data_IF_559430520730
#
_entry.id   IF_559430520730
#
_cell.length_a   1.000
_cell.length_b   1.000
_cell.length_c   1.000
_cell.angle_alpha   90.00
_cell.angle_beta   90.00
_cell.angle_gamma   90.00
#
_symmetry.space_group_name_H-M   'P 1'
#
loop_
_entity.id
_entity.type
_entity.pdbx_description
1 polymer ?
#
# COMPACT_ATOMS: atom_id res chain seq x y z
N UNK A 1 -2.42 10.88 -8.33
CA UNK A 1 -2.43 10.31 -9.28
C UNK A 1 -2.51 10.22 -10.55
N UNK A 2 -2.42 9.86 -11.46
CA UNK A 2 -3.01 9.76 -12.83
C UNK A 2 -3.02 8.65 -13.71
N UNK A 3 -3.88 8.65 -13.70
CA UNK A 3 -4.80 7.69 -14.75
C UNK A 3 -5.42 7.49 -15.84
N UNK A 4 -5.65 6.52 -16.57
CA UNK A 4 -6.48 6.45 -18.26
C UNK A 4 -7.92 5.90 -17.36
N UNK A 5 -9.19 6.57 -17.86
CA UNK A 5 -10.41 6.20 -17.55
C UNK A 5 -11.09 6.51 -19.11
N UNK A 6 -10.99 5.34 -19.61
CA UNK A 6 -11.69 5.23 -20.87
C UNK A 6 -11.39 5.82 -22.42
N UNK A 7 -11.72 7.09 -22.42
CA UNK A 7 -11.33 8.02 -23.29
C UNK A 7 -10.71 9.36 -22.84
N UNK A 8 -10.57 9.48 -21.18
CA UNK A 8 -9.69 10.16 -20.92
C UNK A 8 -8.67 9.86 -19.86
N UNK A 9 -7.91 11.07 -19.37
CA UNK A 9 -7.02 10.90 -18.26
C UNK A 9 -7.79 11.84 -16.92
N UNK A 10 -7.49 11.02 -16.16
CA UNK A 10 -8.10 11.41 -14.57
C UNK A 10 -6.78 11.73 -13.69
N UNK A 11 -6.92 13.08 -13.56
CA UNK A 11 -6.27 13.35 -12.22
C UNK A 11 -6.48 13.15 -10.81
N UNK A 12 -5.62 12.64 -9.68
CA UNK A 12 -6.51 13.10 -8.28
C UNK A 12 -5.11 13.52 -7.67
N UNK A 13 -5.39 14.46 -6.63
CA UNK A 13 -4.50 15.49 -5.84
C UNK A 13 -5.14 15.19 -4.80
N UNK A 14 -3.91 14.73 -4.05
CA UNK A 14 -4.13 15.11 -2.60
C UNK A 14 -2.91 15.10 -2.21
N UNK A 15 -2.94 16.34 -0.76
CA UNK A 15 -2.02 17.22 -0.41
C UNK A 15 -2.06 17.08 0.98
N UNK A 16 -0.88 16.61 1.92
CA UNK A 16 -0.55 16.36 3.11
C UNK A 16 0.18 17.59 3.40
N UNK A 17 -0.44 18.46 4.57
CA UNK A 17 0.06 19.81 4.74
C UNK A 17 1.23 19.44 5.66
N UNK A 18 1.54 18.48 7.03
CA UNK A 18 2.65 18.23 7.83
C UNK A 18 3.27 17.17 7.22
N UNK A 19 2.91 16.19 6.39
CA UNK A 19 3.69 15.00 6.99
C UNK A 19 3.73 14.17 5.11
N UNK A 20 4.63 13.63 4.64
CA UNK A 20 4.64 12.90 3.61
C UNK A 20 3.89 11.26 3.21
N UNK A 21 3.51 10.99 2.11
CA UNK A 21 3.39 9.18 1.81
C UNK A 21 4.58 8.86 2.32
N UNK A 22 4.27 7.20 2.97
CA UNK A 22 5.51 6.24 3.12
C UNK A 22 5.23 5.37 1.56
N UNK A 23 5.99 5.64 0.55
CA UNK A 23 5.96 5.25 -0.28
C UNK A 23 6.31 3.47 0.24
N UNK A 24 6.19 2.12 -0.27
CA UNK A 24 7.18 0.98 -0.12
C UNK A 24 7.83 1.55 -0.38
N UNK A 25 9.41 1.52 0.42
CA UNK A 25 10.87 1.23 0.09
C UNK A 25 11.66 -0.02 -0.27
N UNK A 26 10.97 -0.95 -0.07
CA UNK A 26 11.26 -2.38 -0.67
C UNK A 26 10.34 -2.85 -1.79
N UNK A 27 10.07 -2.77 -2.95
CA UNK A 27 9.89 -3.46 -3.56
C UNK A 27 10.72 -4.22 -4.15
N UNK A 28 10.39 -5.43 -5.00
CA UNK A 28 11.14 -6.09 -5.90
C UNK A 28 10.84 -5.35 -7.17
N UNK A 29 11.52 -4.60 -7.88
CA UNK A 29 11.45 -3.92 -8.58
C UNK A 29 10.69 -2.53 -8.95
N UNK A 30 10.48 -2.28 -9.87
CA UNK A 30 9.89 -0.77 -10.26
C UNK A 30 8.95 -0.21 -9.93
N UNK A 31 8.13 -1.61 -10.25
CA UNK A 31 6.61 -1.73 -9.63
C UNK A 31 6.16 -1.80 -8.61
N UNK A 32 4.58 -1.52 -7.87
CA UNK A 32 4.08 -2.18 -6.79
C UNK A 32 2.72 -2.72 -7.03
N UNK A 33 1.97 -3.66 -7.08
CA UNK A 33 1.12 -4.04 -6.69
C UNK A 33 0.47 -3.68 -5.79
N UNK A 34 -0.54 -3.08 -5.21
CA UNK A 34 -1.35 -2.80 -4.88
C UNK A 34 -3.04 -3.37 -4.79
N UNK A 35 -4.03 -3.82 -3.81
CA UNK A 35 -5.26 -3.73 -3.48
C UNK A 35 -5.80 -2.33 -3.54
N UNK A 36 -7.35 -2.28 -3.86
CA UNK A 36 -7.35 -1.02 -3.67
C UNK A 36 -7.46 -0.42 -1.97
N UNK A 37 -7.24 -1.54 -1.37
CA UNK A 37 -7.68 -1.34 -0.25
C UNK A 37 -6.17 -0.59 0.77
N UNK A 38 -5.23 -1.24 -0.19
CA UNK A 38 -3.82 -0.80 0.58
C UNK A 38 -3.05 0.44 0.03
N UNK A 39 -3.90 0.91 -1.37
CA UNK A 39 -3.67 2.04 -1.90
C UNK A 39 -4.69 3.09 -0.63
N UNK A 40 -6.01 2.85 -0.52
CA UNK A 40 -6.41 3.86 0.47
C UNK A 40 -5.57 4.25 1.84
N UNK A 41 -5.13 3.24 2.00
CA UNK A 41 -4.31 3.01 3.79
C UNK A 41 -2.82 4.19 3.19
N UNK A 42 -2.36 3.55 2.17
CA UNK A 42 -1.23 5.08 1.99
C UNK A 42 -1.68 6.21 1.25
N UNK A 43 -2.70 5.92 1.32
CA UNK A 43 -3.54 7.50 0.94
C UNK A 43 -3.73 8.03 1.98
N UNK A 44 -4.26 7.08 3.29
CA UNK A 44 -4.68 7.90 4.76
C UNK A 44 -3.18 7.72 5.45
N UNK A 45 -2.00 7.66 5.00
CA UNK A 45 -0.78 8.00 5.56
C UNK A 45 0.04 6.59 5.95
N UNK A 46 -0.65 5.40 6.37
CA UNK A 46 -0.33 4.25 6.43
C UNK A 46 1.11 3.95 5.96
N UNK A 47 2.05 3.36 6.59
CA UNK A 47 2.72 2.91 6.43
C UNK A 47 3.01 0.90 5.80
N UNK A 48 2.28 0.89 4.20
CA UNK A 48 2.31 -0.44 3.98
C UNK A 48 3.72 -1.48 4.21
N UNK A 49 4.77 -1.30 4.31
CA UNK A 49 5.68 -2.23 4.70
C UNK A 49 5.90 -2.75 6.26
N UNK A 50 4.93 -2.06 6.87
CA UNK A 50 4.86 -2.23 7.98
C UNK A 50 3.61 -3.07 8.43
N UNK A 51 2.84 -3.25 7.44
CA UNK A 51 1.51 -4.21 7.57
C UNK A 51 1.97 -5.56 7.38
N UNK A 52 3.24 -5.89 8.26
CA UNK A 52 3.00 -7.30 8.13
C UNK A 52 2.54 -7.94 9.14
N UNK A 53 1.39 -8.82 9.06
CA UNK A 53 0.77 -10.32 10.09
C UNK A 53 1.70 -10.79 11.30
N UNK A 54 1.25 -10.67 12.29
CA UNK A 54 2.18 -11.74 12.91
C UNK A 54 2.14 -13.39 12.25
N UNK A 55 3.74 -13.33 12.61
CA UNK A 55 4.40 -14.99 11.86
C UNK A 55 3.15 -15.84 12.51
N UNK A 56 2.40 -17.19 11.26
CA UNK A 56 1.71 -18.39 11.71
C UNK A 56 2.55 -19.11 12.85
N UNK A 57 2.24 -19.52 13.85
CA UNK A 57 2.25 -20.19 14.73
C UNK A 57 2.18 -21.73 14.44
N UNK A 58 2.82 -22.64 14.11
CA UNK A 58 2.29 -23.85 14.24
C UNK A 58 2.58 -24.42 15.51
N UNK A 59 1.28 -24.56 16.03
CA UNK A 59 1.48 -26.06 17.44
C UNK A 59 0.88 -27.27 16.58
N UNK A 60 2.58 -27.87 17.55
CA UNK A 60 1.97 -29.71 17.02
C UNK A 60 1.42 -30.12 18.56
N UNK A 61 0.42 -30.60 18.12
CA UNK A 61 -0.47 -31.71 19.52
C UNK A 61 0.57 -32.35 19.61
N UNK A 62 1.18 -32.82 20.79
CA UNK A 62 2.14 -33.92 21.58
C UNK A 62 0.53 -35.10 22.50
N UNK A 63 0.39 -35.87 21.64
CA UNK A 63 -0.49 -36.83 22.30
C UNK A 63 1.04 -38.01 22.65
#
# INVERSE_FOLDING_TARGET
LLFWERNGFVVWYKRLERERFKWPDRLEGDTVTLSGQELNWLLDGYDLSAMRPHKALDFQSVG
#
